data_IF_003458136276
#
_entry.id   IF_003458136276
#
_cell.length_a   1.000
_cell.length_b   1.000
_cell.length_c   1.000
_cell.angle_alpha   90.00
_cell.angle_beta   90.00
_cell.angle_gamma   90.00
#
_symmetry.space_group_name_H-M   'P 1'
#
loop_
_entity.id
_entity.type
_entity.pdbx_description
1 polymer ?
#
# COMPACT_ATOMS: atom_id res chain seq x y z
N UNK A 1 -17.30 29.39 11.18
CA UNK A 1 -17.53 27.90 10.12
C UNK A 1 -17.17 28.85 8.43
N UNK A 2 -15.89 27.88 8.05
CA UNK A 2 -15.82 28.30 6.87
C UNK A 2 -16.78 27.83 5.89
N UNK A 3 -17.84 28.77 5.35
CA UNK A 3 -18.31 28.52 4.24
C UNK A 3 -18.33 28.06 2.97
N UNK A 4 -18.43 26.26 2.90
CA UNK A 4 -18.35 25.78 1.41
C UNK A 4 -18.81 26.47 0.57
N UNK A 5 -18.09 26.93 -0.65
CA UNK A 5 -19.11 27.21 -1.71
C UNK A 5 -19.78 26.27 -2.50
N UNK A 6 -20.64 26.45 -3.23
CA UNK A 6 -21.57 25.72 -4.10
C UNK A 6 -20.41 24.86 -5.41
N UNK A 7 -19.59 25.99 -5.71
CA UNK A 7 -18.67 25.17 -6.85
C UNK A 7 -17.37 24.60 -6.32
N UNK A 8 -17.10 24.72 -4.92
CA UNK A 8 -16.10 24.56 -4.37
C UNK A 8 -16.50 22.47 -4.05
N UNK A 9 -17.95 22.96 -3.23
CA UNK A 9 -18.17 21.37 -3.48
C UNK A 9 -18.69 20.32 -4.81
N UNK A 10 -19.17 21.25 -5.63
CA UNK A 10 -19.01 20.42 -7.01
C UNK A 10 -18.32 19.95 -6.96
N UNK A 11 -16.82 20.23 -7.45
CA UNK A 11 -15.64 19.84 -7.75
C UNK A 11 -14.94 18.68 -7.03
N UNK A 12 -15.33 18.86 -5.47
CA UNK A 12 -15.36 18.18 -4.67
C UNK A 12 -15.93 16.70 -4.98
N UNK A 13 -16.92 16.76 -4.59
CA UNK A 13 -17.78 15.97 -5.09
C UNK A 13 -17.84 15.44 -6.41
N UNK A 14 -17.33 15.73 -7.50
CA UNK A 14 -16.67 15.24 -8.79
C UNK A 14 -15.75 14.40 -8.79
N UNK A 15 -14.80 14.61 -8.23
CA UNK A 15 -14.00 13.79 -7.68
C UNK A 15 -13.65 13.01 -6.85
N UNK A 16 -14.87 12.76 -5.70
CA UNK A 16 -14.81 11.81 -5.40
C UNK A 16 -15.65 10.80 -6.14
N UNK A 17 -16.51 11.12 -6.95
CA UNK A 17 -17.26 10.30 -7.75
C UNK A 17 -16.39 9.64 -9.18
N UNK A 18 -15.01 9.65 -9.23
CA UNK A 18 -13.86 9.00 -9.69
C UNK A 18 -14.25 7.45 -9.40
N UNK A 19 -14.17 6.53 -10.32
CA UNK A 19 -14.16 5.09 -10.34
C UNK A 19 -13.47 4.01 -11.30
N UNK A 20 -13.72 2.84 -11.31
CA UNK A 20 -12.58 2.67 -11.85
C UNK A 20 -12.99 2.49 -13.78
N UNK A 21 -14.34 2.73 -14.30
CA UNK A 21 -14.34 3.27 -15.67
C UNK A 21 -13.36 4.87 -16.21
N UNK A 22 -13.53 5.63 -15.24
CA UNK A 22 -12.85 6.84 -15.05
C UNK A 22 -11.61 7.36 -15.81
N UNK A 23 -11.15 7.23 -17.25
CA UNK A 23 -10.10 7.76 -17.64
C UNK A 23 -9.09 8.19 -17.00
N UNK A 24 -7.61 8.13 -17.64
CA UNK A 24 -6.71 8.99 -16.83
C UNK A 24 -6.75 10.57 -16.94
N UNK A 25 -7.15 10.72 -18.46
CA UNK A 25 -7.39 12.63 -18.41
C UNK A 25 -8.73 12.65 -17.52
N UNK A 26 -9.87 12.31 -17.53
CA UNK A 26 -10.87 12.43 -16.50
C UNK A 26 -10.39 12.90 -15.07
N UNK A 27 -9.67 11.57 -14.65
CA UNK A 27 -9.27 11.96 -12.89
C UNK A 27 -8.30 12.49 -13.17
N UNK A 28 -7.27 13.00 -13.54
CA UNK A 28 -6.71 13.91 -13.48
C UNK A 28 -7.19 15.67 -13.51
N UNK A 29 -8.48 15.85 -14.38
CA UNK A 29 -8.79 16.73 -14.83
C UNK A 29 -9.69 16.77 -13.55
N UNK A 30 -10.76 15.96 -13.14
CA UNK A 30 -11.08 16.40 -11.34
C UNK A 30 -10.12 16.42 -10.08
N UNK A 31 -8.91 15.81 -10.04
CA UNK A 31 -7.94 15.72 -9.67
C UNK A 31 -7.64 17.30 -9.34
N UNK A 32 -7.22 18.05 -10.66
CA UNK A 32 -6.68 19.41 -10.42
C UNK A 32 -7.71 20.41 -10.07
N UNK A 33 -9.19 20.13 -10.73
CA UNK A 33 -9.98 21.32 -10.05
C UNK A 33 -10.73 21.02 -8.66
N UNK A 34 -10.52 19.89 -8.09
CA UNK A 34 -10.67 19.98 -6.16
C UNK A 34 -9.69 20.53 -5.81
N UNK A 35 -8.58 20.06 -6.82
CA UNK A 35 -7.42 20.39 -5.82
C UNK A 35 -6.81 22.18 -5.76
N UNK A 36 -7.45 22.44 -6.84
CA UNK A 36 -7.41 24.52 -6.55
C UNK A 36 -8.44 25.03 -5.38
N UNK A 37 -9.42 24.12 -5.44
CA UNK A 37 -10.76 25.05 -4.61
C UNK A 37 -10.13 24.12 -2.82
N UNK A 38 -10.22 23.25 -2.59
CA UNK A 38 -9.50 22.43 -1.25
C UNK A 38 -8.67 21.34 -1.24
N UNK A 39 -7.51 21.93 -1.11
CA UNK A 39 -6.29 21.18 -1.20
C UNK A 39 -6.47 19.84 -0.06
N UNK A 40 -6.97 20.14 1.10
CA UNK A 40 -6.99 19.04 2.55
C UNK A 40 -7.71 18.17 1.90
N UNK A 41 -9.29 18.78 1.51
CA UNK A 41 -10.22 17.60 1.32
C UNK A 41 -9.89 16.87 -0.03
N UNK A 42 -9.82 17.24 -0.96
CA UNK A 42 -9.09 16.74 -2.62
C UNK A 42 -8.34 15.56 -1.97
N UNK A 43 -7.25 15.87 -0.74
CA UNK A 43 -6.20 15.01 -0.56
C UNK A 43 -6.94 13.54 -0.04
N UNK A 44 -7.90 13.73 0.73
CA UNK A 44 -8.48 12.56 2.32
C UNK A 44 -9.19 12.20 0.38
N UNK A 45 -10.00 12.83 0.57
CA UNK A 45 -10.50 11.96 -1.16
C UNK A 45 -9.65 10.67 -1.50
N UNK A 46 -8.39 11.50 -2.10
CA UNK A 46 -7.61 10.68 -2.95
C UNK A 46 -7.14 9.35 -2.22
N UNK A 47 -6.90 9.76 -0.99
CA UNK A 47 -6.55 8.69 0.14
C UNK A 47 -7.72 7.67 0.25
N UNK A 48 -9.37 8.31 0.61
CA UNK A 48 -10.63 7.43 0.33
C UNK A 48 -10.44 6.34 -1.00
N UNK A 49 -10.43 7.00 -2.26
CA UNK A 49 -10.25 6.33 -3.46
C UNK A 49 -9.62 4.90 -3.52
N UNK A 50 -8.34 5.36 -2.91
CA UNK A 50 -7.32 4.21 -2.67
C UNK A 50 -7.91 2.93 -1.97
N UNK A 51 -8.13 3.46 -0.08
CA UNK A 51 -8.25 2.57 0.64
C UNK A 51 -8.65 1.02 0.39
N UNK A 52 -8.35 0.14 0.63
CA UNK A 52 -8.62 -0.96 0.14
C UNK A 52 -9.49 -1.62 1.38
N UNK A 53 -9.43 -1.53 2.28
CA UNK A 53 -9.96 -1.60 3.39
C UNK A 53 -11.32 -0.90 3.85
N UNK A 54 -11.82 0.34 3.51
CA UNK A 54 -12.94 0.99 3.76
C UNK A 54 -13.05 2.01 2.84
N UNK A 55 -12.62 2.19 1.40
CA UNK A 55 -12.99 2.76 0.86
C UNK A 55 -13.35 2.06 -0.40
N UNK A 56 -12.66 2.80 -1.52
CA UNK A 56 -12.87 2.62 -3.12
C UNK A 56 -12.34 1.76 -4.09
N UNK A 57 -11.04 1.29 -3.09
CA UNK A 57 -9.76 0.76 -3.74
C UNK A 57 -9.36 0.69 -4.87
N UNK A 58 -9.52 2.04 -5.68
CA UNK A 58 -9.43 2.22 -7.21
C UNK A 58 -7.97 2.36 -7.37
N UNK A 59 -7.14 1.60 -7.58
CA UNK A 59 -5.35 1.08 -7.82
C UNK A 59 -5.15 2.36 -9.01
N UNK A 60 -5.91 2.31 -9.88
CA UNK A 60 -5.25 2.45 -11.47
C UNK A 60 -5.44 4.18 -11.34
N UNK A 61 -6.59 4.88 -10.94
CA UNK A 61 -7.03 6.00 -11.00
C UNK A 61 -6.03 6.62 -9.92
N UNK A 62 -5.91 6.09 -8.44
CA UNK A 62 -4.72 6.53 -7.44
C UNK A 62 -3.04 6.87 -7.96
N UNK A 63 -3.13 5.75 -8.69
CA UNK A 63 -1.57 5.86 -9.20
C UNK A 63 -1.27 6.90 -10.40
N UNK A 64 -2.22 7.26 -11.45
CA UNK A 64 -2.20 8.27 -12.05
C UNK A 64 -2.36 9.96 -11.55
N UNK A 65 -2.75 9.49 -10.42
CA UNK A 65 -3.08 11.02 -9.40
C UNK A 65 -1.95 11.25 -8.69
N UNK A 66 -0.62 9.94 -7.84
CA UNK A 66 0.01 10.16 -7.12
C UNK A 66 1.07 10.34 -8.01
N UNK A 67 1.50 9.86 -8.93
CA UNK A 67 2.55 9.97 -10.21
C UNK A 67 2.39 11.59 -10.84
N UNK A 68 1.33 12.20 -11.03
CA UNK A 68 1.14 13.94 -11.33
C UNK A 68 1.57 14.29 -10.00
N UNK A 69 0.81 14.23 -8.74
CA UNK A 69 1.75 14.78 -7.19
C UNK A 69 3.10 14.64 -7.42
N UNK A 70 3.68 13.69 -7.39
CA UNK A 70 5.04 13.42 -7.43
C UNK A 70 5.87 14.71 -8.58
N UNK A 71 5.49 15.05 -9.66
CA UNK A 71 5.99 15.73 -10.68
C UNK A 71 5.68 17.20 -10.23
N UNK A 72 4.29 17.13 -9.48
CA UNK A 72 3.85 19.21 -9.62
C UNK A 72 3.60 19.53 -8.16
N UNK A 73 3.47 18.56 -7.47
CA UNK A 73 3.17 19.11 -6.12
C UNK A 73 4.26 17.67 -5.07
N UNK A 74 5.30 17.56 -5.29
CA UNK A 74 6.64 16.43 -4.66
C UNK A 74 6.46 16.77 -3.28
N UNK A 75 6.47 18.29 -2.59
CA UNK A 75 7.04 18.45 -1.19
C UNK A 75 5.86 18.25 -0.36
N UNK A 76 4.31 18.07 -1.17
CA UNK A 76 3.06 18.05 -0.14
C UNK A 76 3.18 16.35 -0.51
N UNK A 77 3.33 15.47 -1.41
CA UNK A 77 3.27 13.59 -1.55
C UNK A 77 4.20 13.34 -0.54
N UNK A 78 5.69 14.00 -0.48
CA UNK A 78 6.83 13.50 0.12
C UNK A 78 6.32 13.61 1.69
N UNK A 79 5.46 14.84 2.32
CA UNK A 79 4.83 14.80 3.95
C UNK A 79 4.05 13.66 4.25
N UNK A 80 3.48 12.73 2.98
CA UNK A 80 2.36 12.18 3.77
C UNK A 80 2.45 10.05 2.75
N UNK A 81 4.24 10.19 2.20
CA UNK A 81 4.12 8.72 1.82
C UNK A 81 3.97 8.26 2.61
N UNK A 82 4.06 7.94 3.71
CA UNK A 82 3.61 6.73 5.04
C UNK A 82 1.96 6.52 4.93
N UNK A 83 1.30 7.74 4.29
CA UNK A 83 -0.52 7.21 4.01
C UNK A 83 -0.43 5.50 2.80
N UNK A 84 0.74 6.47 2.03
CA UNK A 84 0.48 5.22 0.97
C UNK A 84 0.34 3.50 1.27
N UNK A 85 0.90 3.09 2.00
CA UNK A 85 1.18 2.03 2.48
C UNK A 85 0.08 1.86 3.56
N UNK A 86 -0.58 2.70 4.21
CA UNK A 86 -1.30 2.83 5.30
C UNK A 86 -2.93 2.46 4.74
N UNK A 87 -3.30 3.34 3.49
CA UNK A 87 -4.36 3.16 3.01
C UNK A 87 -4.77 2.17 2.29
N UNK A 88 -3.13 1.89 1.26
CA UNK A 88 -3.03 0.86 0.05
C UNK A 88 -1.95 -0.17 0.64
N UNK A 89 -0.77 -0.57 -0.09
CA UNK A 89 -0.02 -1.56 0.75
C UNK A 89 1.11 -0.87 0.14
N UNK A 90 2.39 -1.06 0.67
CA UNK A 90 3.88 -0.66 0.41
C UNK A 90 4.05 -1.22 -1.06
N UNK A 91 3.42 -1.93 -1.63
CA UNK A 91 3.92 -2.10 -3.45
C UNK A 91 3.31 -0.67 -4.22
N UNK A 92 2.12 -0.08 -3.58
CA UNK A 92 1.90 1.16 -4.27
C UNK A 92 3.06 2.10 -4.49
N UNK A 93 4.10 2.24 -3.34
CA UNK A 93 5.23 2.96 -3.35
C UNK A 93 6.13 3.22 -4.39
N UNK A 94 5.83 1.92 -5.03
CA UNK A 94 6.61 1.71 -6.78
C UNK A 94 6.06 2.15 -7.93
N UNK A 95 5.10 2.86 -8.10
CA UNK A 95 4.69 3.65 -8.78
C UNK A 95 5.23 5.03 -8.76
N UNK A 96 6.06 5.26 -8.03
CA UNK A 96 6.64 6.46 -7.48
C UNK A 96 8.35 6.75 -8.24
N UNK A 97 8.49 5.39 -8.74
CA UNK A 97 10.05 5.36 -9.27
C UNK A 97 10.31 5.67 -10.54
N UNK A 98 11.14 6.51 -10.77
CA UNK A 98 11.57 7.19 -11.65
C UNK A 98 10.87 8.81 -11.89
N UNK A 99 10.15 8.81 -10.48
CA UNK A 99 9.87 10.40 -10.02
C UNK A 99 10.79 11.09 -9.49
N UNK A 100 10.39 12.53 -9.02
CA UNK A 100 11.50 13.15 -8.47
C UNK A 100 11.14 12.68 -6.77
N UNK A 101 10.64 12.12 -6.30
CA UNK A 101 10.15 11.43 -5.04
C UNK A 101 10.62 10.07 -5.02
N UNK A 102 11.68 9.33 -6.03
CA UNK A 102 12.42 8.27 -5.43
C UNK A 102 12.80 8.44 -4.84
N UNK A 103 13.59 8.71 -4.13
CA UNK A 103 15.24 8.74 -3.22
C UNK A 103 14.20 8.78 -1.76
N UNK A 104 13.60 9.54 -1.34
CA UNK A 104 12.35 9.71 -0.44
C UNK A 104 10.96 7.89 -0.28
N UNK A 105 11.00 7.92 -1.15
CA UNK A 105 10.62 6.74 -0.98
C UNK A 105 11.50 5.15 -0.82
N UNK A 106 12.57 5.30 -1.45
CA UNK A 106 13.76 4.23 -0.97
C UNK A 106 13.56 4.71 0.65
N UNK A 107 13.95 5.77 0.78
CA UNK A 107 14.26 6.15 2.09
C UNK A 107 13.95 6.11 3.19
N UNK A 108 12.14 6.07 2.71
CA UNK A 108 11.25 5.53 4.05
C UNK A 108 10.74 3.90 3.66
N UNK A 109 11.46 2.77 2.82
CA UNK A 109 11.65 1.60 2.99
C UNK A 109 12.56 1.41 3.59
N UNK A 110 13.96 2.04 3.63
CA UNK A 110 14.98 1.77 4.61
C UNK A 110 14.64 1.97 5.84
N UNK A 111 14.22 2.56 6.66
CA UNK A 111 13.44 3.21 7.05
C UNK A 111 12.72 2.09 8.23
N UNK A 112 11.88 1.74 7.38
CA UNK A 112 10.75 0.41 7.39
C UNK A 112 11.52 -0.67 7.67
N UNK A 113 12.38 -1.51 7.04
CA UNK A 113 12.78 -2.13 6.83
C UNK A 113 14.11 -2.73 8.11
N UNK A 114 14.43 -1.18 8.41
CA UNK A 114 15.58 -1.66 9.96
C UNK A 114 14.58 -1.45 11.08
N UNK A 115 13.75 -0.54 11.40
CA UNK A 115 12.79 -0.48 12.19
C UNK A 115 12.26 -2.03 12.40
N UNK A 116 11.85 -2.58 11.44
CA UNK A 116 11.11 -3.94 10.70
C UNK A 116 12.38 -4.98 11.33
N UNK A 117 13.37 -4.69 11.41
CA UNK A 117 14.36 -5.80 11.95
C UNK A 117 15.14 -5.98 13.52
N UNK A 118 14.91 -5.04 13.80
CA UNK A 118 14.65 -4.69 15.35
C UNK A 118 13.46 -5.14 16.29
N UNK A 119 12.41 -4.77 15.60
CA UNK A 119 11.47 -5.35 16.41
C UNK A 119 11.51 -6.72 15.51
N UNK A 120 11.34 -7.73 15.30
CA UNK A 120 12.05 -8.95 14.36
C UNK A 120 12.50 -9.51 15.55
N UNK A 121 13.83 -8.83 15.99
CA UNK A 121 15.05 -9.19 16.97
C UNK A 121 14.16 -9.51 18.45
N UNK A 122 13.44 -8.46 18.88
CA UNK A 122 12.07 -8.33 19.84
C UNK A 122 11.45 -9.41 19.77
N UNK A 123 10.70 -9.93 18.80
CA UNK A 123 10.02 -10.92 18.41
C UNK A 123 8.37 -9.81 18.75
N UNK A 124 8.64 -8.77 18.37
CA UNK A 124 7.38 -7.82 18.02
C UNK A 124 6.48 -8.02 16.76
N UNK A 125 5.22 -7.65 16.16
CA UNK A 125 5.06 -7.06 14.77
C UNK A 125 5.76 -5.95 14.18
N UNK A 126 5.78 -6.19 13.13
CA UNK A 126 6.25 -5.64 12.09
C UNK A 126 5.82 -5.33 10.54
N UNK A 127 6.21 -4.11 10.09
CA UNK A 127 5.61 -3.89 8.56
C UNK A 127 5.70 -5.01 7.88
N UNK A 128 4.33 -4.82 6.53
CA UNK A 128 4.59 -5.28 5.51
C UNK A 128 5.77 -4.97 4.14
N UNK A 129 6.79 -3.93 4.79
CA UNK A 129 7.85 -3.37 3.70
C UNK A 129 8.75 -4.92 3.36
N UNK A 130 9.50 -5.35 3.73
CA UNK A 130 9.51 -6.63 3.07
C UNK A 130 9.10 -7.37 2.54
N UNK A 131 7.81 -7.80 2.31
CA UNK A 131 7.30 -8.27 1.77
C UNK A 131 7.13 -7.79 0.19
N UNK A 132 6.96 -6.75 0.01
CA UNK A 132 6.92 -5.92 -1.41
C UNK A 132 8.23 -5.51 -1.84
N UNK A 133 9.32 -5.15 -1.21
CA UNK A 133 10.49 -5.43 -0.97
C UNK A 133 11.01 -5.34 -2.94
N UNK A 134 11.62 -4.85 -3.74
CA UNK A 134 12.16 -4.72 -4.83
C UNK A 134 12.99 -6.40 -5.00
N UNK A 135 13.07 -7.03 -5.71
CA UNK A 135 13.77 -8.01 -6.74
C UNK A 135 15.29 -7.80 -7.40
N UNK A 136 16.49 -8.13 -6.76
CA UNK A 136 17.65 -8.03 -8.45
C UNK A 136 16.43 -8.26 -9.57
N UNK A 137 16.75 -7.54 -10.92
CA UNK A 137 16.74 -7.97 -11.70
C UNK A 137 15.33 -8.08 -12.18
N UNK A 138 14.40 -7.71 -11.36
CA UNK A 138 13.04 -7.58 -11.53
C UNK A 138 12.92 -6.38 -12.98
N UNK A 139 11.84 -6.09 -13.75
CA UNK A 139 11.46 -5.30 -14.46
C UNK A 139 11.98 -3.35 -13.37
N UNK A 140 10.98 -3.79 -12.18
CA UNK A 140 11.04 -2.22 -11.55
C UNK A 140 12.96 -2.11 -11.85
N UNK A 141 13.69 -2.93 -11.01
CA UNK A 141 14.58 -3.01 -10.71
C UNK A 141 15.17 -2.54 -12.36
N UNK A 142 15.47 -3.46 -13.36
CA UNK A 142 16.06 -3.36 -14.76
C UNK A 142 15.55 -1.76 -15.02
N UNK A 143 14.57 -1.16 -14.86
CA UNK A 143 13.98 0.05 -15.16
C UNK A 143 14.26 1.39 -14.61
N UNK A 144 14.34 1.35 -13.34
CA UNK A 144 14.62 2.57 -12.60
C UNK A 144 15.96 1.90 -11.25
N UNK A 145 16.73 1.26 -11.51
CA UNK A 145 17.92 0.70 -10.68
C UNK A 145 17.72 0.73 -9.60
N UNK A 146 16.52 0.54 -8.53
CA UNK A 146 15.99 0.17 -7.39
C UNK A 146 16.97 0.06 -6.40
N UNK A 147 17.07 -1.67 -6.54
CA UNK A 147 18.03 -2.23 -6.46
C UNK A 147 19.32 -1.69 -5.49
N UNK A 148 20.27 -0.84 -6.82
CA UNK A 148 21.51 -0.35 -6.85
C UNK A 148 21.07 0.99 -5.62
N UNK A 149 20.15 2.14 -6.05
CA UNK A 149 19.54 2.97 -5.36
C UNK A 149 19.34 2.66 -3.81
N UNK A 150 19.23 1.33 -3.46
CA UNK A 150 18.98 0.97 -1.99
C UNK A 150 20.37 1.21 -1.47
N UNK A 151 21.13 0.03 -2.06
CA UNK A 151 22.97 -0.30 -2.14
C UNK A 151 23.78 1.02 -2.03
N UNK A 152 23.50 2.10 -2.68
CA UNK A 152 24.20 3.06 -2.44
C UNK A 152 23.44 3.77 -1.14
N UNK A 153 22.21 4.00 -1.18
CA UNK A 153 21.60 4.55 0.15
C UNK A 153 21.91 3.91 1.13
N UNK A 154 22.17 2.35 1.75
CA UNK A 154 22.64 2.10 2.94
C UNK A 154 23.84 1.77 3.31
N UNK A 155 24.84 2.04 1.98
CA UNK A 155 26.29 1.50 1.45
C UNK A 155 26.44 -0.14 2.00
N UNK A 156 25.63 -1.06 1.16
CA UNK A 156 25.36 -2.10 1.53
C UNK A 156 25.18 -3.14 -0.13
N UNK A 157 26.15 -3.59 -0.53
CA UNK A 157 26.02 -4.56 -1.19
C UNK A 157 24.30 -5.60 -1.18
N UNK A 158 23.78 -5.32 -2.62
CA UNK A 158 22.57 -6.10 -2.95
C UNK A 158 22.63 -7.37 -1.60
N UNK A 159 22.81 -7.89 -1.71
CA UNK A 159 23.49 -9.29 -1.41
C UNK A 159 23.14 -9.39 -0.03
N UNK A 160 24.23 -8.09 0.61
CA UNK A 160 23.72 -7.93 1.88
C UNK A 160 22.39 -7.33 2.51
N UNK A 161 21.84 -6.56 1.85
CA UNK A 161 20.53 -6.65 1.80
C UNK A 161 19.47 -7.06 2.03
N UNK A 162 19.54 -7.83 1.45
CA UNK A 162 18.70 -9.23 1.04
C UNK A 162 18.85 -10.05 2.32
N UNK A 163 20.13 -10.24 2.21
CA UNK A 163 20.14 -11.86 3.27
C UNK A 163 20.16 -11.01 5.01
N UNK A 164 20.76 -10.14 5.19
CA UNK A 164 20.49 -9.39 6.57
C UNK A 164 19.24 -8.98 6.69
N UNK A 165 18.39 -8.11 6.25
CA UNK A 165 17.12 -7.88 6.37
C UNK A 165 16.01 -8.59 5.39
N UNK A 166 16.09 -8.28 4.01
CA UNK A 166 14.94 -8.82 3.35
C UNK A 166 14.70 -10.38 3.63
N UNK A 167 15.64 -11.23 3.49
CA UNK A 167 15.25 -12.81 3.73
C UNK A 167 14.68 -12.89 5.16
N UNK A 168 15.32 -12.56 6.24
CA UNK A 168 14.89 -13.01 7.52
C UNK A 168 13.27 -12.32 7.87
N UNK A 169 13.36 -10.66 7.19
CA UNK A 169 11.96 -10.48 7.59
C UNK A 169 10.34 -11.01 6.99
N UNK A 170 10.92 -11.51 5.54
CA UNK A 170 9.77 -11.95 4.97
C UNK A 170 9.60 -13.47 5.60
N UNK A 171 10.92 -14.31 6.33
CA UNK A 171 10.71 -15.43 6.73
C UNK A 171 10.30 -15.19 8.44
N UNK A 172 9.91 -13.86 8.86
CA UNK A 172 9.41 -13.53 10.09
C UNK A 172 7.71 -13.10 9.78
N UNK A 173 7.52 -12.44 8.69
CA UNK A 173 6.50 -12.18 8.35
C UNK A 173 5.81 -12.87 8.14
N UNK A 174 6.14 -14.30 8.23
CA UNK A 174 5.63 -15.59 7.93
C UNK A 174 4.21 -15.37 6.95
N UNK A 175 4.95 -15.30 5.49
CA UNK A 175 3.75 -15.22 4.52
C UNK A 175 2.63 -16.54 4.61
N UNK A 176 1.61 -16.43 4.39
CA UNK A 176 0.26 -17.31 4.43
C UNK A 176 0.56 -18.07 4.35
N UNK A 177 1.37 -18.34 3.00
CA UNK A 177 1.59 -19.92 1.92
C UNK A 177 2.97 -20.82 3.01
N UNK A 178 3.80 -19.74 3.71
CA UNK A 178 5.17 -20.60 4.68
C UNK A 178 4.17 -21.50 5.57
N UNK A 179 3.10 -20.70 6.44
CA UNK A 179 2.40 -21.15 7.24
C UNK A 179 1.73 -22.84 7.20
N UNK A 180 1.02 -22.34 6.18
CA UNK A 180 0.95 -23.61 5.34
C UNK A 180 1.16 -24.56 5.11
N UNK A 181 2.35 -24.25 4.38
CA UNK A 181 3.25 -25.55 3.99
C UNK A 181 4.23 -25.89 4.95
N UNK A 182 4.05 -25.72 6.01
CA UNK A 182 4.78 -25.84 7.31
C UNK A 182 3.72 -26.67 8.11
N UNK A 183 2.33 -26.63 7.70
CA UNK A 183 1.32 -26.97 8.93
C UNK A 183 1.43 -26.30 9.47
N UNK A 184 1.71 -25.22 9.79
CA UNK A 184 1.35 -24.23 11.01
C UNK A 184 0.08 -23.03 10.87
N UNK A 185 -0.65 -23.93 10.78
CA UNK A 185 -2.05 -23.46 11.04
C UNK A 185 -2.71 -22.50 11.77
N UNK A 186 -2.24 -22.87 12.73
CA UNK A 186 -3.21 -21.62 14.21
C UNK A 186 -2.04 -20.58 14.29
N UNK A 187 -1.13 -20.10 13.67
CA UNK A 187 -0.19 -19.15 13.34
C UNK A 187 -0.60 -18.38 12.35
N UNK A 188 -1.90 -18.60 11.26
CA UNK A 188 -2.26 -17.59 10.74
C UNK A 188 -3.50 -16.62 11.17
N UNK A 189 -2.45 -15.38 10.94
CA UNK A 189 -3.71 -14.23 11.32
C UNK A 189 -4.24 -13.71 10.30
N UNK A 190 -5.65 -14.01 10.62
CA UNK A 190 -6.61 -14.18 8.97
C UNK A 190 -6.95 -12.72 9.27
N UNK A 191 -6.13 -11.74 10.08
CA UNK A 191 -7.22 -10.10 9.94
C UNK A 191 -6.56 -9.73 8.88
N UNK A 192 -4.80 -9.86 9.29
CA UNK A 192 -3.45 -9.32 8.18
C UNK A 192 -3.39 -10.09 7.13
N UNK A 193 -4.73 -10.94 6.58
CA UNK A 193 -3.92 -11.83 5.04
C UNK A 193 -5.27 -11.74 4.29
N UNK A 194 -5.98 -10.79 4.79
CA UNK A 194 -7.26 -10.69 3.82
C UNK A 194 -7.10 -11.52 2.13
N UNK A 195 -6.59 -10.78 1.60
CA UNK A 195 -6.14 -11.26 0.49
C UNK A 195 -5.57 -12.82 0.45
N UNK A 196 -5.00 -13.36 1.30
CA UNK A 196 -3.98 -14.60 1.38
C UNK A 196 -5.72 -15.49 1.78
N UNK A 197 -6.55 -14.78 2.48
CA UNK A 197 -7.68 -16.04 2.66
C UNK A 197 -8.93 -16.05 1.69
N UNK A 198 -8.95 -15.31 1.18
CA UNK A 198 -9.79 -15.46 -0.29
C UNK A 198 -9.18 -16.55 -1.19
N UNK A 199 -7.91 -16.46 -2.00
CA UNK A 199 -6.61 -17.07 -2.69
C UNK A 199 -6.70 -18.17 -1.85
N UNK A 200 -6.30 -18.85 -0.48
CA UNK A 200 -6.53 -19.85 -0.16
C UNK A 200 -7.62 -20.55 0.71
N UNK A 201 -8.65 -19.78 0.18
CA UNK A 201 -10.06 -20.45 1.26
C UNK A 201 -10.38 -22.05 1.05
N UNK A 202 -10.43 -22.35 -0.34
CA UNK A 202 -10.60 -23.96 0.49
C UNK A 202 -9.72 -24.84 1.13
N UNK A 203 -8.32 -24.62 1.73
CA UNK A 203 -7.14 -24.97 2.30
C UNK A 203 -7.63 -24.76 3.39
N UNK A 204 -7.87 -23.47 3.24
CA UNK A 204 -8.78 -23.03 5.40
C UNK A 204 -9.79 -23.99 5.57
N UNK A 205 -10.85 -23.45 4.84
CA UNK A 205 -12.27 -24.43 4.90
C UNK A 205 -11.51 -25.99 5.76
N UNK A 206 -10.60 -26.49 4.84
CA UNK A 206 -10.25 -27.81 5.15
C UNK A 206 -9.51 -28.08 6.32
N UNK A 207 -8.62 -27.35 7.12
CA UNK A 207 -7.56 -27.53 7.85
C UNK A 207 -8.18 -26.39 8.84
N UNK A 208 -8.17 -25.32 9.07
CA UNK A 208 -8.91 -24.37 9.81
C UNK A 208 -10.19 -23.85 10.09
N UNK A 209 -11.58 -24.58 9.28
CA UNK A 209 -13.08 -24.42 9.50
C UNK A 209 -13.44 -23.44 10.10
N UNK A 210 -13.66 -23.71 11.43
CA UNK A 210 -13.97 -22.56 12.79
C UNK A 210 -13.98 -21.59 12.31
N UNK A 211 -12.34 -21.11 12.46
CA UNK A 211 -11.34 -19.75 12.83
C UNK A 211 -11.62 -19.17 11.14
N UNK A 212 -11.67 -19.57 10.07
CA UNK A 212 -11.74 -19.16 8.79
C UNK A 212 -13.71 -18.93 8.46
N UNK A 213 -14.32 -19.65 9.30
CA UNK A 213 -16.03 -19.20 9.28
C UNK A 213 -15.77 -17.67 10.28
N UNK A 214 -15.84 -18.11 11.50
CA UNK A 214 -15.51 -16.33 12.09
C UNK A 214 -14.94 -15.68 11.74
N UNK A 215 -13.66 -15.75 11.07
CA UNK A 215 -13.33 -14.65 10.47
C UNK A 215 -14.26 -14.27 9.07
N UNK A 216 -14.66 -14.75 8.44
CA UNK A 216 -15.46 -14.05 7.56
C UNK A 216 -16.66 -13.76 7.80
N UNK A 217 -17.42 -14.44 9.44
CA UNK A 217 -18.67 -13.82 9.90
C UNK A 217 -18.59 -12.01 10.56
N UNK A 218 -17.26 -11.93 10.68
CA UNK A 218 -16.48 -10.73 11.74
C UNK A 218 -16.59 -9.74 9.89
N UNK A 219 -15.89 -10.52 9.22
CA UNK A 219 -15.69 -9.72 7.88
C UNK A 219 -17.13 -8.84 7.25
N UNK A 220 -17.79 -9.67 6.85
CA UNK A 220 -19.62 -9.52 6.50
C UNK A 220 -20.74 -8.75 7.28
N UNK A 221 -20.24 -8.85 8.93
CA UNK A 221 -20.97 -8.00 9.85
C UNK A 221 -20.25 -6.58 9.83
N UNK A 222 -19.34 -6.25 9.00
CA UNK A 222 -18.55 -4.78 8.94
C UNK A 222 -18.99 -4.58 7.60
N UNK A 223 -19.52 -4.99 6.52
CA UNK A 223 -20.30 -4.49 4.93
C UNK A 223 -21.72 -3.91 5.58
N UNK A 224 -21.66 -2.47 5.85
CA UNK A 224 -23.09 -1.76 6.43
C UNK A 224 -23.70 -2.59 4.65
N UNK A 225 -24.84 -3.56 4.92
CA UNK A 225 -25.80 -3.88 4.17
C UNK A 225 -26.50 -2.35 3.05
N UNK A 226 -25.33 -3.20 2.25
CA UNK A 226 -26.19 -2.57 0.75
C UNK A 226 -27.45 -3.08 0.57
N UNK A 227 -28.41 -2.47 0.54
CA UNK A 227 -29.87 -2.54 -0.23
C UNK A 227 -29.53 -2.09 -1.59
#
# INVERSE_FOLDING_TARGET
MNTITFEELQYLQSFLNVDRLSTKEDTLERFKKSWIVNKKTTFEILFFLRDCRGGKGIRKQFYWVINYMARHHNQILIKHLNRIPYFGCWKDLWELAGTPVQQEVIDMYIAAIVIDREHMLKNIPVSFAAKWFPREKSTLDKEFDIVYNFSLSMNLAPSHIRKCFITPLRKYIGVCETNMSRGNWKSIDYNQQNSANYKYRKAFKKTNKEIFIRWREDKETFSPVSE
#
